data_IF_092947887431
#
_entry.id   IF_092947887431
#
_cell.length_a   1.000
_cell.length_b   1.000
_cell.length_c   1.000
_cell.angle_alpha   90.00
_cell.angle_beta   90.00
_cell.angle_gamma   90.00
#
_symmetry.space_group_name_H-M   'P 1'
#
loop_
_entity.id
_entity.type
_entity.pdbx_description
1 polymer ?
#
# COMPACT_ATOMS: atom_id res chain seq x y z
N UNK A 1 -20.65 5.81 9.46
CA UNK A 1 -19.68 6.05 9.06
C UNK A 1 -18.98 6.86 10.56
N UNK A 2 -17.64 6.37 11.12
CA UNK A 2 -17.85 7.28 11.87
C UNK A 2 -17.37 8.57 12.03
N UNK A 3 -16.74 8.95 10.56
CA UNK A 3 -16.18 10.63 10.25
C UNK A 3 -17.55 11.17 10.03
N UNK A 4 -19.00 10.50 9.97
CA UNK A 4 -20.06 11.36 9.94
C UNK A 4 -20.41 11.58 11.05
N UNK A 5 -20.32 10.65 12.21
CA UNK A 5 -20.73 10.90 13.60
C UNK A 5 -19.78 11.86 14.19
N UNK A 6 -19.13 11.82 14.25
CA UNK A 6 -17.82 12.98 14.51
C UNK A 6 -18.30 14.67 13.78
N UNK A 7 -18.13 14.43 13.10
CA UNK A 7 -18.85 15.98 12.00
C UNK A 7 -20.23 16.19 13.15
N UNK A 8 -21.25 15.28 13.13
CA UNK A 8 -22.44 15.92 13.94
C UNK A 8 -22.25 16.03 15.56
N UNK A 9 -21.50 15.31 15.99
CA UNK A 9 -20.96 16.03 17.41
C UNK A 9 -20.08 17.05 17.59
N UNK A 10 -19.02 17.47 16.90
CA UNK A 10 -18.63 19.17 16.59
C UNK A 10 -19.43 20.02 16.25
N UNK A 11 -20.34 19.41 15.20
CA UNK A 11 -21.31 20.95 14.69
C UNK A 11 -22.28 21.44 15.95
N UNK A 12 -22.53 19.82 16.93
CA UNK A 12 -23.56 20.62 17.64
C UNK A 12 -22.80 21.06 18.89
N UNK A 13 -20.89 21.34 18.93
CA UNK A 13 -20.22 21.85 19.65
C UNK A 13 -20.27 23.25 19.37
N UNK A 14 -19.89 22.98 18.46
CA UNK A 14 -20.09 24.67 17.51
C UNK A 14 -20.31 24.54 16.15
N UNK A 15 -20.79 25.19 15.57
CA UNK A 15 -21.29 25.04 14.28
C UNK A 15 -20.56 25.95 13.35
N UNK A 16 -20.13 27.08 13.72
CA UNK A 16 -19.05 27.93 12.59
C UNK A 16 -17.48 27.31 12.36
N UNK A 17 -16.74 26.98 13.77
CA UNK A 17 -16.51 26.65 13.17
C UNK A 17 -15.80 24.96 12.75
N UNK A 18 -17.15 24.38 12.98
CA UNK A 18 -16.85 23.23 12.03
C UNK A 18 -17.26 23.07 10.93
N UNK A 19 -18.16 23.84 10.27
CA UNK A 19 -19.22 23.62 9.11
C UNK A 19 -18.52 23.24 7.63
N UNK A 20 -17.30 23.09 8.04
CA UNK A 20 -16.01 22.51 6.85
C UNK A 20 -15.47 20.91 7.46
N UNK A 21 -16.02 20.91 8.33
CA UNK A 21 -15.50 19.26 9.05
C UNK A 21 -16.14 18.11 7.59
N UNK A 22 -15.03 17.21 7.48
CA UNK A 22 -15.15 16.57 6.33
C UNK A 22 -16.44 15.54 6.68
N UNK A 23 -17.52 15.04 5.52
CA UNK A 23 -18.65 14.09 5.88
C UNK A 23 -17.94 12.26 5.18
N UNK A 24 -16.48 12.16 4.64
CA UNK A 24 -16.06 11.09 4.61
C UNK A 24 -14.04 10.85 4.83
N UNK A 25 -13.78 9.83 4.70
CA UNK A 25 -12.48 10.07 4.80
C UNK A 25 -11.51 10.14 3.40
N UNK A 26 -12.25 10.28 2.67
CA UNK A 26 -12.05 11.24 1.26
C UNK A 26 -12.02 12.49 0.78
N UNK A 27 -12.96 13.13 1.75
CA UNK A 27 -13.02 14.41 1.90
C UNK A 27 -11.92 14.70 2.66
N UNK A 28 -12.04 14.02 3.96
CA UNK A 28 -10.73 14.46 4.59
C UNK A 28 -9.43 14.20 4.60
N UNK A 29 -9.06 13.23 3.42
CA UNK A 29 -7.57 13.44 2.72
C UNK A 29 -7.41 14.60 1.89
N UNK A 30 -8.50 14.67 1.11
CA UNK A 30 -8.27 15.89 0.56
C UNK A 30 -8.09 17.23 1.05
N UNK A 31 -9.17 17.70 2.46
CA UNK A 31 -8.59 18.31 3.21
C UNK A 31 -7.76 18.87 3.74
N UNK A 32 -6.66 17.80 4.11
CA UNK A 32 -5.62 17.28 4.66
C UNK A 32 -4.54 17.34 3.58
N UNK A 33 -4.68 17.82 2.09
CA UNK A 33 -3.47 17.71 1.65
C UNK A 33 -2.63 16.31 1.08
N UNK A 34 -3.58 15.11 1.41
CA UNK A 34 -3.34 13.42 1.65
C UNK A 34 -3.28 13.18 0.23
N UNK A 35 -2.22 13.09 -0.73
CA UNK A 35 -2.35 12.86 -1.96
C UNK A 35 -2.25 11.11 -1.32
N UNK A 36 -3.27 10.78 -1.94
CA UNK A 36 -3.26 9.06 -1.93
C UNK A 36 -2.51 8.55 -3.36
N UNK A 37 -1.35 8.38 -3.39
CA UNK A 37 -0.51 7.99 -4.55
C UNK A 37 -0.93 6.82 -4.45
N UNK A 38 -1.91 6.00 -5.38
CA UNK A 38 -1.81 4.85 -5.72
C UNK A 38 -0.74 4.30 -5.78
N UNK A 39 -0.11 3.47 -4.53
CA UNK A 39 1.50 3.02 -4.99
C UNK A 39 0.90 1.71 -5.93
N UNK A 40 1.51 1.09 -6.93
CA UNK A 40 1.75 0.71 -8.11
C UNK A 40 2.53 -0.27 -7.60
N UNK A 41 2.04 -1.86 -7.34
CA UNK A 41 3.10 -2.63 -6.65
C UNK A 41 2.91 -4.11 -8.21
N UNK A 42 4.25 -4.33 -8.84
CA UNK A 42 4.39 -5.87 -9.05
C UNK A 42 3.86 -6.58 -8.08
N UNK A 43 3.30 -8.00 -8.84
CA UNK A 43 3.14 -8.93 -7.71
C UNK A 43 4.00 -9.79 -8.49
N UNK A 44 4.70 -10.61 -7.59
CA UNK A 44 5.19 -12.30 -8.30
C UNK A 44 4.31 -13.06 -8.49
N UNK A 45 3.81 -13.58 -9.74
CA UNK A 45 2.84 -14.92 -9.82
C UNK A 45 3.40 -15.71 -8.95
N UNK A 46 4.41 -16.49 -8.23
CA UNK A 46 4.32 -17.32 -7.81
C UNK A 46 4.99 -17.42 -6.41
N UNK A 47 4.57 -16.09 -5.83
CA UNK A 47 4.71 -16.01 -4.34
C UNK A 47 3.87 -14.75 -3.80
N UNK A 48 3.20 -14.28 -4.84
CA UNK A 48 2.09 -12.62 -4.39
C UNK A 48 2.90 -12.23 -3.74
N UNK A 49 4.48 -12.09 -3.27
CA UNK A 49 5.07 -10.91 -3.31
C UNK A 49 5.17 -9.48 -3.77
N UNK A 50 4.82 -8.02 -3.36
CA UNK A 50 4.35 -6.88 -3.93
C UNK A 50 6.11 -6.47 -4.16
N UNK A 51 6.18 -5.89 -4.85
CA UNK A 51 7.19 -5.20 -5.23
C UNK A 51 7.00 -3.57 -5.39
N UNK A 52 7.39 -2.35 -4.90
CA UNK A 52 7.57 -1.41 -5.63
C UNK A 52 7.52 -1.14 -6.96
N UNK A 53 6.75 -0.60 -7.86
CA UNK A 53 7.17 -0.91 -9.45
C UNK A 53 8.66 0.11 -9.79
N UNK A 54 8.86 1.46 -8.98
CA UNK A 54 9.61 1.94 -8.80
C UNK A 54 11.53 1.22 -8.72
N UNK A 55 11.30 0.53 -8.00
CA UNK A 55 12.40 -1.07 -8.00
C UNK A 55 12.47 -1.81 -8.84
N UNK A 56 11.53 -2.63 -9.36
CA UNK A 56 11.28 -3.15 -10.70
C UNK A 56 11.70 -2.67 -11.74
N UNK A 57 11.55 -1.44 -12.34
CA UNK A 57 11.79 -0.21 -13.27
C UNK A 57 13.57 -0.06 -13.48
N UNK A 58 14.17 0.24 -12.51
CA UNK A 58 15.52 0.85 -11.63
C UNK A 58 16.67 -0.25 -12.76
N UNK A 59 16.47 -1.46 -12.45
CA UNK A 59 16.78 -2.24 -12.70
C UNK A 59 16.82 -2.78 -14.87
N UNK A 60 17.55 -1.26 -15.70
CA UNK A 60 17.35 -1.45 -16.79
C UNK A 60 17.88 -2.22 -17.42
N UNK A 61 18.84 -3.21 -17.42
CA UNK A 61 19.53 -4.23 -18.33
C UNK A 61 20.10 -5.57 -17.45
N UNK A 62 18.97 -5.95 -16.74
CA UNK A 62 18.86 -7.32 -15.92
C UNK A 62 17.50 -7.80 -15.86
N UNK A 63 16.56 -8.93 -15.84
CA UNK A 63 16.01 -9.54 -15.68
C UNK A 63 15.48 -9.05 -14.04
N UNK A 64 14.65 -8.48 -13.52
CA UNK A 64 14.28 -9.03 -12.10
C UNK A 64 13.99 -9.59 -11.82
N UNK A 65 14.41 -10.60 -10.99
CA UNK A 65 14.02 -11.81 -10.36
C UNK A 65 13.14 -11.87 -8.86
N UNK A 66 12.58 -12.23 -8.85
CA UNK A 66 11.98 -12.23 -7.37
C UNK A 66 13.14 -12.49 -6.39
N UNK A 67 13.54 -11.88 -5.50
CA UNK A 67 13.87 -12.54 -4.45
C UNK A 67 13.94 -12.32 -3.11
N UNK A 68 12.11 -12.92 -3.00
CA UNK A 68 11.84 -13.22 -1.84
C UNK A 68 12.36 -14.80 -1.63
N UNK A 69 12.77 -15.09 -0.39
CA UNK A 69 13.00 -16.30 0.38
C UNK A 69 12.06 -16.58 1.11
N UNK A 70 11.14 -17.47 0.76
CA UNK A 70 10.15 -18.39 1.17
C UNK A 70 10.49 -18.91 2.47
N UNK A 71 9.66 -18.50 3.64
CA UNK A 71 10.10 -18.96 5.12
C UNK A 71 9.57 -20.44 4.91
N UNK A 72 10.22 -21.90 4.67
CA UNK A 72 9.90 -23.41 5.21
C UNK A 72 9.24 -23.19 6.46
N UNK A 73 8.12 -24.31 6.30
CA UNK A 73 7.57 -24.56 7.57
C UNK A 73 8.47 -25.02 8.44
N UNK A 74 9.73 -25.29 8.25
CA UNK A 74 10.85 -26.11 8.89
C UNK A 74 11.93 -24.76 9.37
N UNK A 75 12.82 -25.28 10.56
CA UNK A 75 13.78 -24.11 11.30
C UNK A 75 14.85 -23.79 10.36
N UNK A 76 15.34 -24.92 9.74
CA UNK A 76 16.96 -25.02 9.68
C UNK A 76 16.67 -23.65 8.24
N UNK A 77 17.98 -23.07 8.21
CA UNK A 77 18.65 -21.96 7.07
C UNK A 77 18.66 -22.62 6.00
N UNK A 78 19.50 -23.72 5.37
CA UNK A 78 19.64 -24.24 4.50
C UNK A 78 18.39 -24.73 3.61
N UNK A 79 17.56 -24.86 3.67
CA UNK A 79 16.56 -24.84 3.46
C UNK A 79 15.46 -24.33 2.67
N UNK A 80 15.85 -23.05 2.99
CA UNK A 80 15.28 -21.87 2.56
C UNK A 80 15.52 -21.81 1.34
N UNK A 81 14.48 -21.53 0.24
CA UNK A 81 14.53 -21.43 -0.85
C UNK A 81 13.74 -20.05 -1.61
N UNK A 82 14.74 -19.48 -2.60
CA UNK A 82 14.93 -18.35 -3.04
C UNK A 82 13.86 -18.38 -4.45
N UNK A 83 12.84 -17.95 -4.75
CA UNK A 83 11.66 -17.96 -5.29
C UNK A 83 12.18 -17.56 -6.59
N UNK A 84 12.80 -16.82 -7.66
CA UNK A 84 13.83 -16.62 -8.35
C UNK A 84 13.37 -16.49 -9.95
N UNK A 85 11.74 -16.24 -9.99
CA UNK A 85 10.70 -16.27 -10.93
C UNK A 85 11.48 -14.86 -11.59
N UNK A 86 11.09 -14.66 -12.36
CA UNK A 86 11.12 -13.30 -13.53
C UNK A 86 10.09 -12.63 -12.84
N UNK A 87 9.67 -11.28 -12.39
CA UNK A 87 9.18 -10.63 -12.63
C UNK A 87 8.53 -9.64 -14.16
N UNK A 88 7.87 -9.77 -14.67
CA UNK A 88 7.84 -9.27 -16.01
C UNK A 88 7.26 -7.85 -16.30
N UNK A 89 7.33 -6.67 -16.78
CA UNK A 89 6.93 -5.90 -16.61
C UNK A 89 5.42 -6.06 -17.31
N UNK A 90 4.50 -5.35 -16.06
CA UNK A 90 2.71 -6.04 -16.74
C UNK A 90 2.66 -4.98 -17.79
#
# INVERSE_FOLDING_TARGET
SLIKFFQMVLLDADQLRFKNFPTSLDMARKLLGINMHTKEYGVCPSCDILYEVSEVINKQDKDFECTHVEFPSHPMHSQKKLCGVELTKQ
#
